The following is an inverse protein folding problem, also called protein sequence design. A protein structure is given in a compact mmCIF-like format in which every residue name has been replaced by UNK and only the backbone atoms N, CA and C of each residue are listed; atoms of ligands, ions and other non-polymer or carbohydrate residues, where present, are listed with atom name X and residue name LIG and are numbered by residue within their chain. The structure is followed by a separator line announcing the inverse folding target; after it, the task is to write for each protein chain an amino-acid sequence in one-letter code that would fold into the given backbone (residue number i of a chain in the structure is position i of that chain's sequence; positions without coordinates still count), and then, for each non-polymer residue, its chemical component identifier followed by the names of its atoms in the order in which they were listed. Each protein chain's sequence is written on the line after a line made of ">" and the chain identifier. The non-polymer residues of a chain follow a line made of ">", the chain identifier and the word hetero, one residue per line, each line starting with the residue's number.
data_IF_690674146723
#
_entry.id   IF_690674146723
#
_cell.length_a   1.000
_cell.length_b   1.000
_cell.length_c   1.000
_cell.angle_alpha   90.00
_cell.angle_beta   90.00
_cell.angle_gamma   90.00
#
_symmetry.space_group_name_H-M   'P 1'
#
loop_
_entity.id
_entity.type
_entity.pdbx_description
1 polymer ?
#
# COMPACT_ATOMS: atom_id res chain seq x y z
N UNK A 1 -5.83 -3.97 9.90
CA UNK A 1 -5.05 -3.90 8.60
C UNK A 1 -5.67 -5.29 7.70
N UNK A 2 -4.34 -5.92 8.11
CA UNK A 2 -4.49 -7.59 7.69
C UNK A 2 -5.71 -7.64 8.21
N UNK A 3 -5.83 -8.00 9.03
CA UNK A 3 -7.40 -8.96 9.94
C UNK A 3 -8.50 -7.85 9.29
N UNK A 4 -8.83 -7.07 8.79
CA UNK A 4 -9.63 -6.01 7.58
C UNK A 4 -9.90 -6.74 6.82
N UNK A 5 -8.54 -6.69 5.88
CA UNK A 5 -8.28 -7.52 5.04
C UNK A 5 -9.35 -8.96 4.69
N UNK A 6 -9.06 -9.50 5.83
CA UNK A 6 -9.71 -10.83 5.90
C UNK A 6 -10.64 -10.78 6.11
N UNK A 7 -11.14 -9.79 6.80
CA UNK A 7 -12.69 -9.76 7.11
C UNK A 7 -13.56 -9.19 6.00
N UNK A 8 -13.35 -8.03 5.52
CA UNK A 8 -13.69 -6.92 4.40
C UNK A 8 -14.22 -8.09 3.34
N UNK A 9 -13.15 -8.73 2.27
CA UNK A 9 -13.48 -9.24 1.03
C UNK A 9 -13.67 -10.64 0.95
N UNK A 10 -14.35 -11.47 1.95
CA UNK A 10 -14.20 -12.66 2.27
C UNK A 10 -14.72 -13.53 2.77
N UNK A 11 -16.40 -13.40 2.06
CA UNK A 11 -17.85 -13.73 2.05
C UNK A 11 -17.84 -14.90 0.68
N UNK A 12 -16.82 -15.15 -0.16
CA UNK A 12 -16.74 -15.51 -0.89
C UNK A 12 -15.69 -17.31 -0.80
N UNK A 13 -16.40 -18.18 -1.70
CA UNK A 13 -15.63 -19.68 -1.43
C UNK A 13 -14.53 -19.44 -1.13
N UNK A 14 -13.57 -20.65 -0.35
CA UNK A 14 -12.42 -20.90 -0.01
C UNK A 14 -11.47 -20.62 -0.45
N UNK A 15 -11.86 -21.01 -1.70
CA UNK A 15 -10.58 -20.85 -3.05
C UNK A 15 -10.26 -19.79 -3.43
N UNK A 16 -10.96 -18.92 -3.80
CA UNK A 16 -10.27 -17.53 -3.80
C UNK A 16 -10.24 -16.46 -2.81
N UNK A 17 -10.07 -16.99 -1.30
CA UNK A 17 -9.55 -16.60 -0.92
C UNK A 17 -8.43 -17.05 -0.41
N UNK A 18 -7.94 -17.88 -0.34
CA UNK A 18 -6.89 -18.29 -0.33
C UNK A 18 -5.67 -17.88 -1.85
N UNK A 19 -6.39 -17.51 -2.94
CA UNK A 19 -5.60 -17.05 -3.79
C UNK A 19 -5.38 -15.19 -3.74
N UNK A 20 -6.65 -14.57 -3.14
CA UNK A 20 -6.09 -13.15 -2.90
C UNK A 20 -5.26 -13.08 -1.75
N UNK A 21 -5.18 -13.71 -0.51
CA UNK A 21 -4.45 -13.77 0.43
C UNK A 21 -2.95 -14.07 0.04
N UNK A 22 -2.51 -15.26 -0.86
CA UNK A 22 -1.34 -15.37 -1.26
C UNK A 22 -0.69 -14.43 -2.37
N UNK A 23 -1.58 -13.58 -2.80
CA UNK A 23 -1.43 -12.21 -3.75
C UNK A 23 -0.86 -11.32 -3.10
N UNK A 24 -2.09 -10.64 -1.87
CA UNK A 24 -1.66 -9.91 -0.68
C UNK A 24 -0.34 -10.11 -0.56
N UNK A 25 -0.02 -11.17 0.33
CA UNK A 25 1.38 -11.29 0.74
C UNK A 25 2.46 -11.06 -0.40
N UNK A 26 2.19 -11.75 -1.32
CA UNK A 26 3.44 -11.32 -3.15
C UNK A 26 3.30 -10.18 -3.01
N UNK A 27 2.38 -9.50 -2.90
CA UNK A 27 2.38 -7.65 -3.67
C UNK A 27 3.05 -7.04 -2.39
N UNK A 28 2.65 -6.97 -0.96
CA UNK A 28 2.98 -7.07 0.18
C UNK A 28 4.76 -6.82 0.30
N UNK A 29 4.94 -8.02 -0.12
CA UNK A 29 6.81 -8.06 -0.06
C UNK A 29 7.51 -7.39 -1.40
N UNK A 30 6.94 -7.03 -2.40
CA UNK A 30 7.35 -6.71 -3.72
C UNK A 30 6.89 -5.08 -3.61
N UNK A 31 6.38 -4.59 -2.94
CA UNK A 31 5.87 -2.65 -3.23
C UNK A 31 6.48 -1.96 -3.17
N UNK A 32 7.52 -2.24 -1.53
CA UNK A 32 8.49 -1.79 -1.19
C UNK A 32 9.45 -1.92 -1.52
N UNK A 33 10.06 -2.65 -2.41
CA UNK A 33 11.13 -2.73 -3.50
C UNK A 33 10.71 -2.36 -4.63
N UNK A 34 10.00 -2.05 -5.29
CA UNK A 34 9.13 -1.44 -6.27
C UNK A 34 9.44 0.32 -5.77
N UNK A 35 9.04 0.53 -4.89
CA UNK A 35 9.44 1.98 -4.27
C UNK A 35 10.59 2.55 -4.41
N UNK A 36 11.86 1.49 -3.64
CA UNK A 36 12.68 1.96 -3.81
C UNK A 36 13.74 2.17 -4.96
N UNK A 37 12.92 1.10 -6.16
CA UNK A 37 14.11 1.16 -7.51
C UNK A 37 13.41 2.31 -8.43
N UNK A 38 11.49 2.22 -8.42
CA UNK A 38 10.98 3.10 -9.15
C UNK A 38 10.39 4.31 -8.77
N UNK A 39 10.73 4.61 -7.30
CA UNK A 39 9.55 5.96 -6.83
C UNK A 39 8.90 5.37 -6.30
N UNK A 40 8.29 6.21 -5.40
CA UNK A 40 6.65 6.16 -4.82
C UNK A 40 6.10 6.16 -6.30
N UNK A 41 5.78 7.77 -6.16
CA UNK A 41 4.95 7.82 -7.36
C UNK A 41 4.10 7.12 -8.59
N UNK A 42 5.89 6.72 -9.09
CA UNK A 42 5.52 5.55 -10.28
C UNK A 42 4.93 4.07 -9.77
N UNK A 43 5.65 3.65 -8.23
CA UNK A 43 4.51 2.66 -7.97
C UNK A 43 3.28 2.86 -7.78
N UNK A 44 2.92 3.74 -6.94
CA UNK A 44 1.54 4.25 -6.41
C UNK A 44 0.45 4.18 -7.91
N UNK A 45 1.01 5.07 -9.17
CA UNK A 45 0.44 5.20 -10.56
C UNK A 45 0.24 3.67 -10.80
N UNK A 46 1.28 2.43 -10.85
CA UNK A 46 1.27 1.11 -11.39
C UNK A 46 0.12 0.81 -10.39
N UNK A 47 0.45 0.84 -8.86
CA UNK A 47 -0.96 -0.26 -8.84
C UNK A 47 -2.01 -0.02 -8.71
N UNK A 48 -2.21 1.67 -8.48
CA UNK A 48 -3.54 2.11 -8.74
C UNK A 48 -4.33 1.63 -10.24
N UNK A 49 -3.77 1.83 -10.90
CA UNK A 49 -3.66 1.17 -12.67
C UNK A 49 -4.37 0.14 -12.65
N UNK A 50 -4.14 -0.98 -11.83
CA UNK A 50 -3.79 -2.35 -12.26
C UNK A 50 -5.33 -2.72 -11.66
N UNK A 51 -6.19 -3.48 -12.25
CA UNK A 51 -7.59 -4.44 -12.31
C UNK A 51 -7.22 -5.19 -11.18
N UNK A 52 -6.72 -5.20 -10.26
CA UNK A 52 -6.57 -6.07 -9.39
C UNK A 52 -7.22 -5.73 -7.78
N UNK A 53 -8.13 -6.66 -7.07
CA UNK A 53 -8.61 -6.02 -5.74
C UNK A 53 -7.59 -6.07 -4.75
N UNK A 54 -6.79 -6.69 -4.62
CA UNK A 54 -5.50 -6.66 -4.13
C UNK A 54 -4.56 -5.49 -4.22
N UNK A 55 -4.25 -5.24 -5.36
CA UNK A 55 -3.69 -3.55 -5.41
C UNK A 55 -4.49 -3.24 -5.49
N UNK A 56 -5.53 -2.51 -5.56
CA UNK A 56 -6.63 -1.56 -5.05
C UNK A 56 -6.58 -1.53 -3.34
N UNK A 57 -6.87 -2.71 -2.78
CA UNK A 57 -6.93 -2.46 -1.92
C UNK A 57 -5.38 -2.29 -0.66
N UNK A 58 -4.86 -2.36 -1.37
CA UNK A 58 -3.27 -1.91 -0.68
C UNK A 58 -3.38 -0.52 -0.77
N UNK A 59 -3.35 -0.35 -2.49
CA UNK A 59 -2.98 1.21 -2.59
C UNK A 59 -4.16 1.91 -1.43
N UNK A 60 -5.52 1.75 -1.38
CA UNK A 60 -6.27 2.23 -0.54
C UNK A 60 -5.61 2.38 0.94
N UNK A 61 -4.97 1.34 1.41
CA UNK A 61 -4.53 1.19 2.81
C UNK A 61 -3.45 2.20 2.92
N UNK A 62 -2.34 2.23 1.78
CA UNK A 62 -1.52 3.23 1.90
C UNK A 62 -2.19 4.77 2.01
N UNK A 63 -2.97 4.91 1.10
CA UNK A 63 -3.74 6.46 1.29
C UNK A 63 -4.65 6.79 2.10
N UNK A 64 -4.75 5.32 3.01
CA UNK A 64 -5.23 6.08 4.13
C UNK A 64 -4.53 6.28 5.66
N UNK A 65 -3.44 6.00 5.63
CA UNK A 65 -2.64 5.80 6.59
C UNK A 65 -1.93 6.97 6.31
N UNK A 66 -1.56 7.31 4.93
CA UNK A 66 -1.09 8.56 4.54
C UNK A 66 -1.82 9.86 4.38
N UNK A 67 -3.52 9.85 4.70
CA UNK A 67 -4.40 11.09 5.29
C UNK A 67 -4.31 10.81 6.41
N UNK A 68 -4.06 9.57 7.36
CA UNK A 68 -3.94 9.94 8.82
C UNK A 68 -2.96 10.56 9.44
N UNK A 69 -1.54 10.61 8.79
CA UNK A 69 -0.54 10.82 9.18
C UNK A 69 0.00 12.08 8.71
N UNK A 70 -0.34 12.79 6.98
CA UNK A 70 0.12 13.58 7.01
C UNK A 70 -1.01 14.86 6.47
N UNK A 71 -2.25 14.64 7.27
CA UNK A 71 -3.61 15.98 6.80
C UNK A 71 -3.07 16.50 5.86
N UNK A 72 -3.63 15.61 4.20
CA UNK A 72 -3.00 16.16 3.22
C UNK A 72 -4.05 17.76 2.67
N UNK A 73 -3.89 18.17 1.45
CA UNK A 73 -4.93 19.11 0.76
C UNK A 73 -5.74 18.16 0.33
N UNK A 74 -5.34 17.06 -0.72
CA UNK A 74 -6.35 15.84 -1.12
C UNK A 74 -6.07 14.80 -1.07
N UNK A 75 -7.05 14.32 -0.73
CA UNK A 75 -7.34 12.82 -0.31
C UNK A 75 -6.29 11.94 -0.98
N UNK A 76 -5.70 12.47 -2.48
CA UNK A 76 -5.28 10.97 -3.22
C UNK A 76 -3.69 11.79 -2.81
N UNK A 77 -2.98 10.43 -2.07
CA UNK A 77 -1.58 10.91 -1.74
C UNK A 77 -0.82 11.09 -3.13
N UNK A 78 -1.36 10.63 -4.97
CA UNK A 78 -0.58 11.11 -5.82
C UNK A 78 -0.92 12.52 -6.36
N UNK A 79 -1.81 13.07 -6.19
CA UNK A 79 -2.58 14.33 -6.45
C UNK A 79 -1.87 15.17 -5.32
N UNK A 80 -1.99 14.51 -3.96
CA UNK A 80 -1.31 15.65 -2.61
C UNK A 80 0.61 15.98 -3.04
N UNK A 81 0.91 14.54 -3.44
CA UNK A 81 2.42 14.92 -3.57
C UNK A 81 2.74 15.83 -4.94
N UNK A 82 1.95 15.62 -5.66
CA UNK A 82 2.49 16.40 -7.42
C UNK A 82 1.74 17.80 -6.99
N UNK A 83 0.89 18.22 -6.06
CA UNK A 83 0.28 19.85 -5.57
C UNK A 83 1.65 20.25 -5.13
N UNK A 84 2.30 19.47 -3.94
CA UNK A 84 3.06 19.95 -3.00
C UNK A 84 4.44 19.92 -3.45
N UNK A 85 4.43 19.09 -5.26
CA UNK A 85 5.36 19.56 -6.03
C UNK A 85 5.80 20.73 -6.72
N UNK A 86 4.14 21.63 -6.87
CA UNK A 86 4.67 22.57 -7.71
C UNK A 86 4.71 23.94 -7.15
N UNK A 87 4.37 23.53 -5.46
CA UNK A 87 4.59 24.71 -4.49
C UNK A 87 5.31 25.04 -3.84
N UNK A 88 6.61 24.32 -3.64
CA UNK A 88 7.95 24.71 -2.90
C UNK A 88 8.98 24.52 -3.38
N UNK A 89 10.13 25.20 -3.33
CA UNK A 89 11.72 25.07 -3.42
C UNK A 89 12.23 23.87 -2.34
N UNK A 90 11.42 23.05 -1.27
CA UNK A 90 12.03 22.19 -0.69
C UNK A 90 11.63 21.45 -0.95
N UNK A 91 11.05 20.61 -2.04
CA UNK A 91 10.20 19.25 -2.42
C UNK A 91 10.90 18.81 -2.45
N UNK A 92 12.38 18.29 -2.25
CA UNK A 92 12.70 16.82 -2.56
C UNK A 92 13.14 16.36 -1.01
N UNK A 93 12.86 17.15 0.06
CA UNK A 93 12.30 16.71 1.70
C UNK A 93 10.99 16.60 1.75
N UNK A 94 10.38 16.79 0.68
CA UNK A 94 8.82 16.04 1.19
C UNK A 94 8.49 15.33 1.15
N UNK A 95 8.84 14.56 -0.15
CA UNK A 95 8.76 13.59 -1.18
C UNK A 95 9.76 12.80 -0.12
N UNK A 96 10.53 12.61 0.18
CA UNK A 96 11.57 11.92 0.18
C UNK A 96 10.76 11.41 1.87
N UNK A 97 10.38 12.47 3.20
CA UNK A 97 9.61 12.33 4.01
C UNK A 97 8.69 11.31 3.97
N UNK A 98 8.14 11.45 3.16
CA UNK A 98 6.55 10.74 2.96
C UNK A 98 7.37 9.22 1.84
N UNK A 99 8.05 9.11 1.15
CA UNK A 99 8.45 8.19 0.93
C UNK A 99 9.08 7.23 2.07
N UNK A 100 9.71 7.74 3.02
CA UNK A 100 10.56 7.07 4.36
C UNK A 100 9.58 6.33 5.16
N UNK A 101 8.41 7.31 5.11
CA UNK A 101 7.60 7.06 6.30
C UNK A 101 6.13 5.84 5.73
N UNK A 102 5.88 5.47 3.89
CA UNK A 102 5.15 4.78 3.40
C UNK A 102 6.13 3.57 3.37
N UNK A 103 6.89 3.40 3.05
CA UNK A 103 8.50 2.68 3.21
C UNK A 103 8.33 1.77 4.75
N UNK A 104 7.85 2.42 5.52
CA UNK A 104 8.61 2.00 6.95
C UNK A 104 6.87 1.24 7.64
N UNK A 105 5.71 2.09 6.76
CA UNK A 105 4.34 1.30 7.01
C UNK A 105 4.39 -0.06 6.11
N UNK A 106 5.07 0.35 5.03
CA UNK A 106 4.32 -1.53 4.42
C UNK A 106 5.85 -2.18 4.53
N UNK A 107 6.39 -1.87 5.60
CA UNK A 107 7.71 -2.93 5.93
C UNK A 107 6.87 -3.64 7.35
N UNK A 108 5.61 -2.60 7.96
CA UNK A 108 5.18 -3.62 8.78
C UNK A 108 4.14 -3.99 8.26
N UNK A 109 3.37 -3.69 7.10
CA UNK A 109 2.28 -4.33 6.44
C UNK A 109 3.13 -6.10 5.79
N UNK A 110 3.82 -5.94 5.24
CA UNK A 110 5.11 -7.27 4.85
C UNK A 110 5.67 -7.99 5.85
N UNK A 111 5.71 -7.69 6.95
CA UNK A 111 5.49 -8.37 8.55
C UNK A 111 4.65 -9.24 8.30
N UNK A 112 3.50 -8.11 8.63
CA UNK A 112 2.17 -9.02 9.10
C UNK A 112 1.65 -10.00 7.77
N UNK A 113 1.71 -9.48 6.87
CA UNK A 113 1.14 -10.86 5.50
C UNK A 113 1.97 -11.91 5.87
N UNK A 114 3.42 -11.83 5.87
CA UNK A 114 3.95 -12.73 6.17
C UNK A 114 3.70 -13.70 6.90
N UNK A 115 3.89 -13.27 8.33
CA UNK A 115 2.67 -13.87 9.63
C UNK A 115 1.97 -14.40 9.59
N UNK A 116 0.62 -13.63 9.18
CA UNK A 116 -0.66 -13.98 9.57
C UNK A 116 -0.95 -14.65 8.28
N UNK A 117 -0.63 -14.42 7.06
CA UNK A 117 -1.11 -15.64 6.32
C UNK A 117 -0.68 -16.84 5.98
N UNK A 118 0.49 -17.27 6.99
CA UNK A 118 1.04 -19.08 7.02
C UNK A 118 0.51 -19.46 7.54
N UNK A 119 -0.29 -18.79 8.72
CA UNK A 119 -0.99 -19.29 10.03
C UNK A 119 -2.79 -19.65 9.16
N UNK A 120 -3.03 -18.87 8.33
CA UNK A 120 -4.22 -18.79 7.70
C UNK A 120 -4.73 -19.75 6.84
N UNK A 121 -3.44 -20.03 5.83
CA UNK A 121 -3.42 -21.12 5.30
C UNK A 121 -3.26 -22.19 5.21
N UNK A 122 -2.49 -22.75 6.60
CA UNK A 122 -1.87 -23.82 7.27
C UNK A 122 -3.09 -24.31 8.11
N UNK A 123 -3.84 -23.73 8.13
CA UNK A 123 -5.19 -24.21 9.20
C UNK A 123 -6.42 -24.38 8.34
#
# INVERSE_FOLDING_TARGET
>A
MVRNFIEKEFKDEKNKRKIQLEKFRSYSIRIPTMIKVNGLINTLVFIKGKNDNVYKYIYDSINNYYNDKFNPIVEDIIEDILLNDRNFNDNIEYQNIVTIDILSYLLLVKNFAVSEILDVIEN
#
